data_IF_308833780742
#
_entry.id   IF_308833780742
#
_cell.length_a   1.000
_cell.length_b   1.000
_cell.length_c   1.000
_cell.angle_alpha   90.00
_cell.angle_beta   90.00
_cell.angle_gamma   90.00
#
_symmetry.space_group_name_H-M   'P 1'
#
loop_
_entity.id
_entity.type
_entity.pdbx_description
1 polymer ?
#
# COMPACT_ATOMS: atom_id res chain seq x y z
N UNK A 1 14.28 0.69 11.86
CA UNK A 1 13.83 -0.01 10.53
C UNK A 1 12.64 0.75 9.53
N UNK A 2 11.28 0.88 10.60
CA UNK A 2 9.78 1.24 10.26
C UNK A 2 10.05 2.57 9.52
N UNK A 3 10.51 3.62 10.69
CA UNK A 3 10.66 4.75 10.48
C UNK A 3 11.87 5.31 9.17
N UNK A 4 12.73 4.90 9.08
CA UNK A 4 13.19 4.76 8.05
C UNK A 4 12.70 4.69 6.75
N UNK A 5 12.35 3.64 6.86
CA UNK A 5 11.61 2.98 5.55
C UNK A 5 10.45 3.75 5.39
N UNK A 6 9.76 4.37 6.25
CA UNK A 6 8.79 5.44 5.92
C UNK A 6 8.93 6.89 5.18
N UNK A 7 10.36 7.30 5.88
CA UNK A 7 11.23 8.63 5.21
C UNK A 7 11.21 8.65 3.65
N UNK A 8 12.23 7.07 3.59
CA UNK A 8 12.47 6.64 2.26
C UNK A 8 11.34 6.78 1.30
N UNK A 9 10.52 6.11 1.36
CA UNK A 9 9.12 5.75 0.76
C UNK A 9 8.66 7.18 0.43
N UNK A 10 8.44 7.89 1.13
CA UNK A 10 7.78 9.21 1.58
C UNK A 10 8.46 10.08 0.26
N UNK A 11 9.62 9.91 0.48
CA UNK A 11 11.14 10.72 -0.64
C UNK A 11 10.97 10.49 -2.31
N UNK A 12 10.96 8.83 -2.27
CA UNK A 12 10.33 8.23 -3.44
C UNK A 12 9.16 8.21 -3.99
N UNK A 13 8.13 8.54 -3.46
CA UNK A 13 7.00 9.03 -3.97
C UNK A 13 7.10 10.60 -4.40
N UNK A 14 7.63 11.28 -3.76
CA UNK A 14 7.43 12.98 -4.26
C UNK A 14 8.70 12.93 -5.46
N UNK A 15 9.63 11.81 -5.44
CA UNK A 15 10.44 12.23 -6.73
C UNK A 15 9.40 11.16 -7.96
N UNK A 16 9.38 10.69 -7.77
CA UNK A 16 8.82 9.91 -8.61
C UNK A 16 7.42 10.35 -9.39
N UNK A 17 6.41 11.10 -8.51
CA UNK A 17 5.58 12.41 -8.93
C UNK A 17 6.33 12.86 -9.92
N UNK A 18 7.48 13.88 -9.37
CA UNK A 18 8.12 15.05 -10.28
C UNK A 18 8.48 14.39 -11.34
N UNK A 19 8.88 13.00 -11.50
CA UNK A 19 9.64 12.49 -12.75
C UNK A 19 8.26 11.68 -14.15
N UNK A 20 7.38 11.52 -13.41
CA UNK A 20 5.99 11.21 -13.76
C UNK A 20 5.50 12.33 -14.89
N UNK A 21 5.36 13.80 -14.14
CA UNK A 21 4.57 14.97 -14.55
C UNK A 21 5.68 15.20 -16.06
N UNK A 22 6.60 14.64 -15.88
CA UNK A 22 7.67 14.85 -17.30
C UNK A 22 7.36 14.03 -18.26
N UNK A 23 6.61 12.67 -18.02
CA UNK A 23 6.48 11.58 -18.77
C UNK A 23 4.88 12.10 -19.48
N UNK A 24 4.60 10.81 -20.58
CA UNK A 24 3.73 10.60 -20.64
C UNK A 24 3.59 9.27 -20.67
N UNK A 25 2.35 8.66 -20.10
CA UNK A 25 2.51 7.17 -19.84
C UNK A 25 2.06 6.62 -20.85
N UNK A 26 2.69 5.89 -21.07
CA UNK A 26 2.63 4.93 -22.28
C UNK A 26 1.13 3.60 -22.10
N UNK A 27 0.85 3.62 -20.67
CA UNK A 27 -1.02 2.54 -20.38
C UNK A 27 -1.65 3.76 -19.46
N UNK A 28 -2.26 3.98 -20.35
CA UNK A 28 -3.91 4.70 -19.46
C UNK A 28 -4.79 3.62 -19.39
N UNK A 29 -5.27 2.89 -19.77
CA UNK A 29 -6.08 1.71 -19.43
C UNK A 29 -5.61 0.44 -19.25
N UNK A 30 -6.36 -0.39 -18.04
CA UNK A 30 -5.98 -1.44 -17.40
C UNK A 30 -6.09 -2.90 -18.15
N UNK A 31 -7.09 -2.74 -19.23
CA UNK A 31 -7.45 -3.31 -20.47
C UNK A 31 -5.79 -3.80 -21.39
N UNK A 32 -4.92 -3.01 -21.18
CA UNK A 32 -3.84 -2.56 -22.17
C UNK A 32 -2.58 -2.94 -21.40
N UNK A 33 -2.80 -3.48 -20.15
CA UNK A 33 -1.55 -3.53 -19.45
C UNK A 33 -1.14 -4.57 -19.53
N UNK A 34 1.00 -4.62 -20.26
CA UNK A 34 0.86 -6.05 -20.85
C UNK A 34 1.60 -6.96 -19.63
N UNK A 35 1.74 -8.08 -19.71
CA UNK A 35 1.87 -9.01 -18.55
C UNK A 35 3.52 -8.58 -18.21
N UNK A 36 4.56 -8.06 -19.28
CA UNK A 36 5.87 -7.49 -18.44
C UNK A 36 5.20 -6.51 -17.88
N UNK A 37 4.74 -5.34 -18.09
CA UNK A 37 4.21 -4.48 -16.44
C UNK A 37 4.24 -4.74 -16.09
N UNK A 38 2.72 -6.12 -15.93
CA UNK A 38 2.44 -6.75 -14.41
C UNK A 38 3.24 -7.27 -13.94
N UNK A 39 4.69 -8.27 -14.30
CA UNK A 39 5.58 -8.97 -13.80
C UNK A 39 6.21 -7.67 -12.88
N UNK A 40 6.83 -7.02 -13.32
CA UNK A 40 7.48 -5.57 -12.88
C UNK A 40 6.70 -5.01 -11.58
N UNK A 41 5.54 -4.81 -11.54
CA UNK A 41 4.50 -4.40 -10.47
C UNK A 41 4.78 -5.42 -9.80
N UNK A 42 4.64 -6.44 -9.73
CA UNK A 42 4.67 -7.90 -8.80
C UNK A 42 5.77 -7.85 -8.48
N UNK A 43 7.19 -7.69 -8.57
CA UNK A 43 8.67 -7.84 -8.48
C UNK A 43 8.85 -6.33 -7.76
N UNK A 44 8.28 -5.70 -7.35
CA UNK A 44 7.73 -4.35 -7.02
C UNK A 44 7.31 -4.58 -5.24
N UNK A 45 6.16 -5.31 -5.45
CA UNK A 45 5.27 -5.80 -4.39
C UNK A 45 6.90 -6.73 -3.17
N UNK A 46 7.65 -7.16 -4.16
CA UNK A 46 8.05 -8.11 -3.10
C UNK A 46 9.11 -7.16 -2.02
N UNK A 47 9.59 -6.48 -2.37
CA UNK A 47 9.93 -5.04 -1.52
C UNK A 47 9.29 -4.70 -0.27
N UNK A 48 7.88 -5.08 -0.38
CA UNK A 48 6.65 -4.60 0.92
C UNK A 48 7.17 -5.77 2.02
N UNK A 49 7.92 -6.70 1.65
CA UNK A 49 8.18 -7.78 3.07
C UNK A 49 9.17 -6.96 3.56
N UNK A 50 9.93 -5.87 3.88
CA UNK A 50 10.44 -5.00 4.50
C UNK A 50 9.05 -3.71 5.30
N UNK A 51 9.73 -3.67 6.68
CA UNK A 51 8.39 -3.55 7.99
C UNK A 51 8.42 -1.86 7.29
N UNK A 52 7.49 -1.38 7.28
CA UNK A 52 7.38 0.33 7.22
C UNK A 52 7.29 0.55 5.86
N UNK A 53 7.49 -0.45 4.94
CA UNK A 53 7.02 -0.03 3.35
C UNK A 53 5.79 -0.76 3.50
N UNK A 54 5.17 0.43 2.05
CA UNK A 54 3.59 0.08 2.30
C UNK A 54 3.64 -0.71 0.48
N UNK A 55 2.66 -1.73 0.92
CA UNK A 55 2.38 -3.07 -0.32
C UNK A 55 2.34 -2.03 -1.42
N UNK A 56 1.11 -0.97 -0.98
CA UNK A 56 0.27 0.02 -2.43
C UNK A 56 1.70 0.97 -2.50
N UNK A 57 2.10 1.45 -1.70
CA UNK A 57 2.77 1.96 -2.22
C UNK A 57 4.41 1.29 -3.03
N UNK A 58 4.85 0.52 -2.88
CA UNK A 58 6.09 -0.24 -3.62
C UNK A 58 4.95 -0.44 -5.15
N UNK A 59 3.87 -1.31 -5.21
CA UNK A 59 3.29 -1.51 -6.65
C UNK A 59 3.24 -0.41 -7.28
N UNK A 60 2.68 0.80 -6.95
CA UNK A 60 1.97 2.09 -7.85
C UNK A 60 3.54 2.62 -8.21
N UNK A 61 4.75 2.67 -7.25
CA UNK A 61 5.88 3.43 -7.82
C UNK A 61 6.43 2.42 -8.89
N UNK A 62 6.31 1.08 -8.99
CA UNK A 62 6.68 -0.06 -10.14
C UNK A 62 5.71 0.34 -10.60
N UNK A 63 4.28 0.38 -10.39
CA UNK A 63 3.52 0.71 -12.38
C UNK A 63 3.82 2.08 -12.99
N UNK A 64 3.94 3.14 -12.35
CA UNK A 64 4.71 4.44 -12.77
C UNK A 64 5.98 4.03 -13.52
N UNK A 65 6.80 3.80 -12.78
CA UNK A 65 8.71 3.38 -13.45
C UNK A 65 8.14 2.56 -14.63
N UNK A 66 7.54 1.55 -14.69
CA UNK A 66 6.86 0.29 -15.95
C UNK A 66 6.12 1.67 -16.93
N UNK A 67 5.76 2.38 -16.77
CA UNK A 67 5.06 3.62 -18.21
C UNK A 67 3.52 3.51 -17.76
N UNK A 68 3.41 2.99 -16.68
CA UNK A 68 1.40 3.46 -15.92
C UNK A 68 0.90 4.46 -15.99
N UNK A 69 -0.14 5.36 -16.30
CA UNK A 69 -0.92 6.00 -15.47
C UNK A 69 -1.14 5.98 -14.38
N UNK A 70 -0.97 6.55 -13.14
CA UNK A 70 -1.88 7.09 -11.28
C UNK A 70 -2.63 5.73 -11.68
N UNK A 71 -3.85 5.99 -11.98
CA UNK A 71 -5.04 5.47 -12.08
C UNK A 71 -4.81 4.09 -12.22
N UNK A 72 -3.87 4.00 -13.63
CA UNK A 72 -3.72 2.31 -13.66
C UNK A 72 -2.66 1.55 -12.80
N UNK A 73 -2.34 2.27 -12.28
CA UNK A 73 -0.52 1.59 -11.08
C UNK A 73 -1.41 1.29 -9.85
N UNK A 74 -3.02 2.75 -9.44
CA UNK A 74 -3.24 1.88 -8.44
C UNK A 74 -4.55 1.52 -8.54
N UNK A 75 -5.44 1.26 -9.61
CA UNK A 75 -6.24 0.06 -9.79
C UNK A 75 -5.82 -1.25 -9.91
N UNK A 76 -4.99 -1.64 -10.95
CA UNK A 76 -3.43 -2.89 -10.68
C UNK A 76 -3.54 -2.83 -8.99
N UNK A 77 -2.74 -2.49 -8.48
CA UNK A 77 -2.35 -2.36 -7.42
C UNK A 77 -3.58 -3.32 -6.14
N UNK A 78 -4.91 -2.73 -6.73
CA UNK A 78 -5.87 -2.96 -5.66
C UNK A 78 -6.27 -4.39 -6.22
N UNK A 79 -6.28 -4.59 -7.63
CA UNK A 79 -6.45 -6.06 -7.75
C UNK A 79 -5.21 -7.24 -7.77
N UNK A 80 -4.16 -6.60 -7.92
CA UNK A 80 -2.46 -7.39 -6.95
C UNK A 80 -3.25 -7.73 -5.43
N UNK A 81 -3.66 -6.94 -5.09
CA UNK A 81 -4.04 -7.54 -3.32
C UNK A 81 -4.98 -8.22 -3.11
N UNK A 82 -5.78 -8.89 -4.12
CA UNK A 82 -6.64 -9.90 -3.78
C UNK A 82 -6.54 -10.68 -3.34
N UNK A 83 -5.60 -11.65 -4.63
CA UNK A 83 -5.04 -12.89 -4.72
C UNK A 83 -3.93 -13.19 -3.40
N UNK A 84 -3.10 -11.72 -2.81
CA UNK A 84 -1.85 -12.01 -1.61
C UNK A 84 -2.96 -11.89 0.09
N UNK A 85 -4.15 -11.35 -0.35
CA UNK A 85 -4.86 -10.87 0.79
C UNK A 85 -5.40 -12.44 0.99
N UNK A 86 -6.04 -12.71 -0.11
CA UNK A 86 -6.64 -14.13 0.39
C UNK A 86 -5.84 -15.60 0.57
N UNK A 87 -4.59 -15.62 0.07
CA UNK A 87 -3.56 -16.37 0.28
C UNK A 87 -2.97 -16.18 1.99
N UNK A 88 -3.03 -14.66 2.52
CA UNK A 88 -2.28 -14.75 3.70
C UNK A 88 -3.71 -14.89 4.58
N UNK A 89 -4.56 -15.09 4.31
CA UNK A 89 -5.81 -15.07 5.13
C UNK A 89 -5.84 -16.76 5.35
N UNK A 90 -6.20 -17.41 4.34
CA UNK A 90 -6.47 -18.57 4.04
C UNK A 90 -5.19 -19.43 4.89
N UNK A 91 -3.73 -18.75 4.84
CA UNK A 91 -2.39 -19.53 5.58
C UNK A 91 -3.13 -19.46 7.02
N UNK A 92 -3.48 -18.30 7.14
CA UNK A 92 -3.66 -17.95 8.89
C UNK A 92 -4.96 -18.94 9.75
N UNK A 93 -5.97 -19.11 8.51
CA UNK A 93 -7.32 -19.90 8.84
C UNK A 93 -6.67 -21.36 9.31
N UNK A 94 -5.74 -21.72 8.01
CA UNK A 94 -4.61 -23.24 8.42
C UNK A 94 -4.05 -23.50 9.43
N UNK A 95 -3.17 -22.08 9.85
CA UNK A 95 -2.83 -22.28 11.15
C UNK A 95 -3.30 -21.98 12.43
N UNK A 96 -5.11 -21.64 12.39
CA UNK A 96 -5.47 -21.16 13.66
C UNK A 96 -6.19 -22.47 13.49
N UNK A 97 -6.13 -23.09 12.94
CA UNK A 97 -6.93 -24.32 13.08
C UNK A 97 -8.97 -24.14 12.79
N UNK A 98 -9.60 -25.08 12.55
CA UNK A 98 -10.80 -24.59 12.46
C UNK A 98 -11.82 -24.95 13.65
N UNK A 99 -11.32 -25.44 14.72
CA UNK A 99 -12.20 -25.11 16.35
C UNK A 99 -12.26 -23.79 16.85
N UNK A 100 -13.39 -23.16 15.78
CA UNK A 100 -13.63 -21.55 16.05
C UNK A 100 -15.03 -21.77 17.40
N UNK A 101 -15.15 -20.98 18.50
CA UNK A 101 -16.63 -20.86 19.00
C UNK A 101 -17.06 -20.10 18.40
N UNK A 102 -18.50 -20.13 18.74
CA UNK A 102 -19.99 -19.35 18.13
C UNK A 102 -19.65 -18.09 18.11
N UNK A 103 -18.97 -17.85 19.50
CA UNK A 103 -18.97 -16.23 19.57
C UNK A 103 -17.69 -15.56 18.56
N UNK A 104 -16.73 -16.35 18.59
CA UNK A 104 -15.52 -16.05 17.70
C UNK A 104 -15.99 -16.13 15.94
N UNK A 105 -16.83 -16.69 15.75
CA UNK A 105 -17.16 -16.51 14.01
C UNK A 105 -18.29 -15.86 13.93
N UNK A 106 -18.97 -15.00 15.01
CA UNK A 106 -19.58 -13.88 15.06
C UNK A 106 -18.96 -13.09 14.88
N UNK A 107 -18.18 -12.98 15.56
CA UNK A 107 -16.92 -11.18 15.78
C UNK A 107 -16.27 -11.85 14.00
N UNK A 108 -16.01 -12.54 13.87
CA UNK A 108 -15.01 -12.44 12.22
C UNK A 108 -16.58 -12.06 11.45
N UNK A 109 -17.69 -12.48 10.96
CA UNK A 109 -18.33 -12.22 10.60
C UNK A 109 -19.27 -10.16 10.56
N UNK A 110 -18.92 -10.27 11.51
CA UNK A 110 -19.30 -8.48 12.17
C UNK A 110 -17.93 -7.94 11.46
N UNK A 111 -16.68 -8.16 12.07
CA UNK A 111 -15.49 -7.66 11.39
C UNK A 111 -15.89 -8.15 9.39
N UNK A 112 -15.95 -8.35 9.20
CA UNK A 112 -15.75 -8.55 7.78
C UNK A 112 -17.34 -8.06 7.26
N UNK A 113 -17.90 -8.28 7.28
CA UNK A 113 -18.70 -6.90 6.95
C UNK A 113 -18.49 -5.28 7.21
N UNK A 114 -18.29 -5.08 8.49
CA UNK A 114 -17.80 -4.11 8.43
C UNK A 114 -16.79 -3.69 7.62
N UNK A 115 -15.37 -4.58 7.68
CA UNK A 115 -14.46 -3.99 6.74
C UNK A 115 -14.97 -4.31 5.22
N UNK A 116 -15.38 -5.10 4.86
CA UNK A 116 -15.86 -4.91 3.29
C UNK A 116 -17.06 -3.42 3.46
N UNK A 117 -17.48 -3.22 3.86
CA UNK A 117 -18.21 -1.77 3.68
C UNK A 117 -17.94 -0.38 3.95
N UNK A 118 -16.48 -0.33 4.92
CA UNK A 118 -15.84 0.43 5.05
C UNK A 118 -14.56 0.56 3.61
N UNK A 119 -14.22 -0.55 3.48
CA UNK A 119 -13.12 -0.66 2.11
C UNK A 119 -13.71 0.01 0.78
N UNK A 120 -15.20 -0.30 0.51
CA UNK A 120 -15.83 0.11 -0.42
C UNK A 120 -15.67 1.60 -0.41
N UNK A 121 -16.23 2.35 0.60
CA UNK A 121 -16.13 3.80 0.65
C UNK A 121 -14.55 4.54 0.61
N UNK A 122 -13.67 3.48 0.93
CA UNK A 122 -12.36 4.44 1.49
C UNK A 122 -11.81 3.77 -0.47
N UNK A 123 -11.84 2.78 -0.87
CA UNK A 123 -11.46 2.70 -2.36
C UNK A 123 -11.83 3.31 -3.44
N UNK A 124 -13.51 4.02 -3.58
CA UNK A 124 -14.27 4.91 -4.02
C UNK A 124 -13.59 6.20 -3.77
N UNK A 125 -13.51 6.94 -2.73
CA UNK A 125 -13.15 7.91 -2.05
C UNK A 125 -11.47 8.12 -2.64
N UNK A 126 -10.74 7.00 -2.19
CA UNK A 126 -9.54 7.06 -2.73
C UNK A 126 -9.17 7.14 -4.33
N UNK A 127 -9.64 6.48 -4.84
CA UNK A 127 -9.86 6.49 -6.67
C UNK A 127 -10.23 7.64 -7.11
N UNK A 128 -11.44 8.57 -6.44
CA UNK A 128 -11.73 9.85 -6.66
C UNK A 128 -10.60 11.08 -6.57
N UNK A 129 -10.00 10.64 -5.35
CA UNK A 129 -8.96 11.21 -4.89
C UNK A 129 -7.52 11.35 -6.12
N UNK A 130 -7.22 10.10 -6.29
CA UNK A 130 -5.63 10.01 -7.13
C UNK A 130 -6.46 10.43 -8.74
N UNK A 131 -7.30 10.36 -9.05
CA UNK A 131 -7.71 10.96 -10.60
C UNK A 131 -7.36 12.84 -10.46
N UNK A 132 -7.67 13.53 -9.53
CA UNK A 132 -7.65 14.76 -9.20
C UNK A 132 -5.78 15.27 -8.83
N UNK A 133 -5.90 14.63 -7.73
CA UNK A 133 -4.45 15.00 -6.93
C UNK A 133 -3.07 14.36 -7.42
N UNK A 134 -2.07 14.59 -6.50
CA UNK A 134 -0.90 14.34 -7.09
C UNK A 134 -0.95 13.10 -5.80
N UNK A 135 0.54 12.24 -5.89
CA UNK A 135 0.88 11.25 -4.73
C UNK A 135 1.73 12.63 -3.88
N UNK A 136 2.11 13.61 -3.60
CA UNK A 136 2.70 13.80 -2.95
C UNK A 136 2.30 13.92 -2.00
N UNK A 137 1.21 14.42 -1.90
CA UNK A 137 0.34 14.41 0.14
C UNK A 137 0.70 13.04 0.72
N UNK A 138 0.74 12.08 0.00
CA UNK A 138 0.92 10.53 0.42
C UNK A 138 2.57 10.91 0.86
N UNK A 139 3.08 11.00 0.17
CA UNK A 139 4.85 11.12 -0.14
C UNK A 139 4.99 12.06 1.68
N UNK A 140 4.42 13.57 1.65
CA UNK A 140 4.29 14.20 2.94
C UNK A 140 4.03 14.07 4.35
N UNK A 141 2.96 13.08 4.08
CA UNK A 141 2.49 12.62 5.14
C UNK A 141 3.22 11.33 5.66
N UNK A 142 3.68 10.52 5.17
CA UNK A 142 4.53 9.60 5.39
C UNK A 142 6.21 10.13 5.93
N UNK A 143 6.56 11.21 5.42
CA UNK A 143 7.72 11.41 6.00
C UNK A 143 7.14 12.24 7.43
N UNK A 144 6.25 12.74 7.49
CA UNK A 144 6.36 13.74 8.67
C UNK A 144 5.88 12.74 10.06
N UNK A 145 5.35 11.31 9.54
CA UNK A 145 4.84 10.29 10.45
C UNK A 145 6.26 9.70 10.43
N UNK A 146 7.18 9.22 9.62
CA UNK A 146 8.37 8.45 10.08
C UNK A 146 9.07 9.79 11.10
N UNK A 147 9.24 10.86 10.56
CA UNK A 147 9.67 11.57 11.60
C UNK A 147 9.49 11.84 12.95
N UNK A 148 8.21 11.76 13.14
CA UNK A 148 7.70 11.87 14.42
C UNK A 148 7.79 10.68 15.47
N UNK A 149 8.03 9.46 14.81
CA UNK A 149 8.24 8.25 15.12
C UNK A 149 9.66 8.12 15.63
N UNK A 150 10.34 8.70 14.67
CA UNK A 150 11.95 8.53 14.72
C UNK A 150 11.98 8.98 16.36
N UNK A 151 11.62 10.75 16.05
CA UNK A 151 11.87 11.39 17.01
C UNK A 151 11.01 10.48 19.05
N UNK A 152 9.90 10.24 18.82
CA UNK A 152 9.70 9.08 20.06
C UNK A 152 10.66 8.52 20.66
N UNK A 153 11.47 7.91 19.26
CA UNK A 153 12.10 7.03 19.79
C UNK A 153 13.23 7.11 20.59
N UNK A 154 13.99 8.45 19.52
CA UNK A 154 15.10 8.48 19.75
C UNK A 154 14.83 9.51 20.99
N UNK A 155 14.06 10.34 21.69
CA UNK A 155 13.70 11.11 23.19
C UNK A 155 13.43 9.90 24.17
N UNK A 156 12.73 8.90 24.04
CA UNK A 156 12.72 7.65 24.97
C UNK A 156 14.28 6.92 24.98
N UNK A 157 14.48 6.96 24.08
CA UNK A 157 16.31 6.51 24.26
C UNK A 157 17.41 7.33 25.34
N UNK A 158 16.91 8.91 24.59
CA UNK A 158 18.25 9.83 25.18
C UNK A 158 17.19 10.39 26.97
N UNK A 159 15.97 10.04 26.88
CA UNK A 159 15.45 10.16 28.28
C UNK A 159 15.40 8.91 29.65
N UNK A 160 16.13 8.10 28.81
CA UNK A 160 16.33 6.98 30.16
C UNK A 160 15.10 5.98 30.22
N UNK A 161 13.99 6.77 29.62
CA UNK A 161 12.76 5.82 30.31
C UNK A 161 12.46 4.34 29.51
N UNK A 162 13.04 3.27 30.51
CA UNK A 162 12.81 2.21 30.89
C UNK A 162 11.40 1.40 30.20
#
# INVERSE_FOLDING_TARGET
VVASALIVYGILFIVIENYNKRRRPTCTNLENLSFKTALIIGLFQVLSVVPGTSRSGSTIIGGILAGTSRTVAAEFTFFLGIPVMFGASLLKILKFGFSFTGTEVMILIVGMVVAFVVSIIAIKFLMGYIKKHDFKVFGWYRIALGILVLGYFIGKTLLGCK
#
